data_IF_996240073286
#
_entry.id   IF_996240073286
#
_cell.length_a   1.000
_cell.length_b   1.000
_cell.length_c   1.000
_cell.angle_alpha   90.00
_cell.angle_beta   90.00
_cell.angle_gamma   90.00
#
_symmetry.space_group_name_H-M   'P 1'
#
loop_
_entity.id
_entity.type
_entity.pdbx_description
1 polymer ?
#
# COMPACT_ATOMS: atom_id res chain seq x y z
N UNK A 1 -43.16 -0.58 -1.54
CA UNK A 1 -44.24 -1.21 -3.05
C UNK A 1 -43.25 -0.91 -4.19
N UNK A 2 -43.18 -2.14 -5.20
CA UNK A 2 -41.81 -2.30 -5.64
C UNK A 2 -41.94 -3.92 -6.20
N UNK A 3 -42.91 -4.18 -6.97
CA UNK A 3 -43.42 -5.64 -7.03
C UNK A 3 -42.11 -6.56 -8.23
N UNK A 4 -42.37 -7.35 -8.27
CA UNK A 4 -41.99 -8.41 -9.64
C UNK A 4 -40.95 -8.35 -10.35
N UNK A 5 -39.98 -9.15 -10.32
CA UNK A 5 -39.96 -10.53 -11.64
C UNK A 5 -39.23 -11.53 -11.40
N UNK A 6 -39.29 -12.72 -11.21
CA UNK A 6 -39.06 -13.91 -11.48
C UNK A 6 -39.25 -14.06 -13.17
N UNK A 7 -38.12 -14.22 -13.33
CA UNK A 7 -38.10 -14.92 -14.68
C UNK A 7 -37.12 -16.73 -15.06
N UNK A 8 -38.19 -17.46 -15.33
CA UNK A 8 -38.19 -19.05 -15.18
C UNK A 8 -36.83 -19.23 -16.49
N UNK A 9 -36.27 -19.71 -16.60
CA UNK A 9 -35.62 -20.52 -17.84
C UNK A 9 -35.68 -22.72 -17.28
N UNK A 10 -36.16 -23.30 -17.33
CA UNK A 10 -36.64 -24.02 -18.13
C UNK A 10 -35.24 -25.12 -18.23
N UNK A 11 -35.10 -26.53 -17.77
CA UNK A 11 -35.04 -27.83 -18.13
C UNK A 11 -35.58 -28.61 -19.12
N UNK A 12 -34.86 -28.96 -19.78
CA UNK A 12 -34.85 -29.20 -21.27
C UNK A 12 -35.20 -31.06 -20.37
N UNK A 13 -36.33 -31.43 -20.34
CA UNK A 13 -37.57 -32.80 -20.53
C UNK A 13 -37.29 -33.43 -21.42
N UNK A 14 -36.86 -34.51 -21.29
CA UNK A 14 -37.78 -35.28 -22.98
C UNK A 14 -36.98 -35.97 -23.68
N UNK A 15 -35.88 -36.16 -23.86
CA UNK A 15 -35.22 -37.57 -25.11
C UNK A 15 -36.19 -38.94 -24.50
N UNK A 16 -37.15 -38.86 -25.73
CA UNK A 16 -37.71 -40.46 -25.83
C UNK A 16 -36.78 -41.42 -26.24
N UNK A 17 -36.76 -42.46 -25.32
CA UNK A 17 -36.14 -43.84 -25.89
C UNK A 17 -37.28 -44.53 -27.05
N UNK A 18 -36.59 -44.93 -28.19
CA UNK A 18 -37.25 -46.01 -29.31
C UNK A 18 -36.91 -47.25 -28.55
N UNK A 19 -37.98 -47.44 -29.01
CA UNK A 19 -38.26 -49.24 -28.73
C UNK A 19 -36.88 -50.20 -29.22
N UNK A 20 -37.11 -51.23 -28.63
CA UNK A 20 -35.78 -52.40 -29.56
C UNK A 20 -36.68 -52.70 -30.59
N UNK A 21 -36.34 -52.91 -31.47
CA UNK A 21 -36.28 -54.22 -33.28
C UNK A 21 -35.79 -55.53 -32.69
N UNK A 22 -36.76 -56.78 -32.23
CA UNK A 22 -36.65 -57.86 -32.19
C UNK A 22 -35.89 -58.33 -33.48
N UNK A 23 -34.85 -59.21 -33.08
CA UNK A 23 -34.22 -60.06 -33.71
C UNK A 23 -34.09 -60.53 -35.39
N UNK A 24 -32.47 -60.17 -35.54
CA UNK A 24 -32.33 -60.73 -37.09
C UNK A 24 -30.77 -60.81 -36.61
N UNK A 25 -30.37 -62.55 -36.36
CA UNK A 25 -29.49 -63.98 -36.45
C UNK A 25 -28.82 -63.55 -37.24
N UNK A 26 -27.38 -62.62 -37.53
CA UNK A 26 -25.97 -63.28 -38.37
C UNK A 26 -24.77 -62.99 -37.73
N UNK A 27 -23.68 -63.96 -37.64
CA UNK A 27 -22.44 -63.69 -37.82
C UNK A 27 -21.79 -63.44 -36.24
N UNK A 28 -21.10 -64.79 -36.10
CA UNK A 28 -20.24 -64.56 -34.98
C UNK A 28 -18.24 -64.66 -35.86
N UNK A 29 -18.12 -63.45 -36.31
CA UNK A 29 -17.05 -63.68 -36.32
C UNK A 29 -16.56 -61.65 -36.76
N UNK A 30 -16.72 -61.13 -35.17
CA UNK A 30 -15.44 -59.75 -35.23
C UNK A 30 -15.44 -60.02 -33.73
N UNK A 31 -15.14 -60.47 -33.48
CA UNK A 31 -14.13 -60.23 -32.19
C UNK A 31 -13.42 -58.65 -31.44
N UNK A 32 -13.60 -57.85 -31.03
CA UNK A 32 -12.92 -56.58 -30.82
C UNK A 32 -11.92 -56.84 -30.34
N UNK A 33 -10.46 -56.29 -30.51
CA UNK A 33 -9.45 -56.64 -29.49
C UNK A 33 -9.98 -56.35 -27.99
N UNK A 34 -9.30 -56.98 -27.03
CA UNK A 34 -9.91 -56.53 -25.53
C UNK A 34 -9.66 -54.90 -25.51
N UNK A 35 -10.53 -54.44 -25.15
CA UNK A 35 -10.57 -52.49 -24.44
C UNK A 35 -9.23 -52.46 -23.58
N UNK A 36 -8.20 -51.75 -24.14
CA UNK A 36 -6.94 -51.43 -23.46
C UNK A 36 -7.74 -50.91 -22.08
N UNK A 37 -7.17 -51.08 -21.11
CA UNK A 37 -7.96 -50.89 -19.68
C UNK A 37 -7.60 -49.42 -19.56
N UNK A 38 -8.34 -47.89 -19.49
CA UNK A 38 -8.05 -47.16 -18.97
C UNK A 38 -7.12 -46.53 -18.01
N UNK A 39 -5.66 -45.78 -18.66
CA UNK A 39 -4.80 -45.61 -17.54
C UNK A 39 -5.37 -45.33 -16.63
N UNK A 40 -4.28 -45.83 -15.31
CA UNK A 40 -5.26 -45.85 -13.97
C UNK A 40 -5.23 -44.33 -13.80
N UNK A 41 -6.25 -43.99 -12.98
CA UNK A 41 -6.19 -42.16 -12.87
C UNK A 41 -5.47 -41.88 -11.46
N UNK A 42 -4.66 -40.83 -11.88
CA UNK A 42 -3.82 -40.22 -10.79
C UNK A 42 -4.68 -40.51 -9.10
N UNK A 43 -4.37 -40.89 -8.13
CA UNK A 43 -4.98 -40.83 -7.40
C UNK A 43 -5.11 -39.34 -6.46
N UNK A 44 -5.53 -38.34 -6.65
CA UNK A 44 -6.18 -37.35 -6.31
C UNK A 44 -6.74 -37.40 -4.89
N UNK A 45 -6.00 -38.14 -3.87
CA UNK A 45 -6.69 -38.05 -2.66
C UNK A 45 -5.43 -38.80 -1.31
N UNK A 46 -4.50 -39.38 -2.11
CA UNK A 46 -3.70 -39.83 -1.19
C UNK A 46 -2.91 -39.30 0.02
N UNK A 47 -2.91 -39.56 1.26
CA UNK A 47 -2.36 -38.78 2.97
C UNK A 47 -1.50 -37.97 2.97
N UNK A 48 -0.74 -37.23 2.04
CA UNK A 48 0.15 -36.61 1.38
C UNK A 48 -0.35 -35.04 0.98
N UNK A 49 -1.33 -34.75 1.36
CA UNK A 49 -1.76 -33.13 0.91
C UNK A 49 -0.52 -32.36 1.53
N UNK A 50 0.27 -32.51 0.91
CA UNK A 50 1.48 -31.30 1.70
C UNK A 50 1.26 -30.34 2.09
N UNK A 51 0.82 -29.76 3.21
CA UNK A 51 0.71 -28.47 3.83
C UNK A 51 0.66 -27.45 2.93
N UNK A 52 -0.43 -26.58 2.64
CA UNK A 52 -0.54 -25.20 2.08
C UNK A 52 1.11 -24.57 2.45
N UNK A 53 1.72 -24.44 1.04
CA UNK A 53 3.16 -23.96 1.48
C UNK A 53 3.62 -22.44 2.16
N UNK A 54 3.56 -22.46 3.57
CA UNK A 54 3.58 -21.31 4.16
C UNK A 54 4.60 -20.47 3.32
N UNK A 55 3.99 -18.88 3.66
CA UNK A 55 4.93 -17.59 3.29
C UNK A 55 6.71 -17.98 3.34
N UNK A 56 7.26 -17.96 1.72
CA UNK A 56 8.59 -17.70 2.34
C UNK A 56 9.19 -16.63 3.27
N UNK A 57 10.13 -17.03 4.55
CA UNK A 57 10.12 -15.74 5.55
C UNK A 57 10.60 -14.47 4.90
N UNK A 58 10.74 -13.62 5.46
CA UNK A 58 10.77 -12.24 5.10
C UNK A 58 12.24 -12.14 4.93
N UNK A 59 13.06 -11.73 3.78
CA UNK A 59 14.43 -11.27 4.03
C UNK A 59 14.56 -10.53 5.30
N UNK A 60 15.81 -10.74 5.48
CA UNK A 60 16.37 -9.87 6.52
C UNK A 60 16.51 -8.28 6.33
N UNK A 61 16.97 -7.85 5.20
CA UNK A 61 17.13 -6.64 4.22
C UNK A 61 15.48 -5.98 4.10
N UNK A 62 14.90 -6.75 3.74
CA UNK A 62 13.02 -6.04 3.85
C UNK A 62 13.15 -5.62 5.18
N UNK A 63 13.15 -6.46 6.23
CA UNK A 63 12.98 -6.30 7.82
C UNK A 63 13.85 -4.93 7.80
N UNK A 64 14.54 -4.77 7.77
CA UNK A 64 15.55 -3.78 8.05
C UNK A 64 15.32 -2.36 7.57
N UNK A 65 14.89 -2.38 5.97
CA UNK A 65 14.35 -1.45 5.30
C UNK A 65 13.02 -0.86 5.77
N UNK A 66 12.09 -1.89 6.13
CA UNK A 66 10.78 -1.88 7.10
C UNK A 66 11.26 -1.12 8.17
N UNK A 67 11.75 -1.27 9.00
CA UNK A 67 12.18 -0.80 10.75
C UNK A 67 13.09 0.75 9.72
N UNK A 68 13.77 1.28 9.45
CA UNK A 68 13.74 2.87 8.65
C UNK A 68 12.72 3.09 8.46
N UNK A 69 12.18 2.95 7.78
CA UNK A 69 10.70 3.34 7.45
C UNK A 69 9.40 4.12 8.50
N UNK A 70 9.81 2.50 9.44
CA UNK A 70 8.86 2.94 10.45
C UNK A 70 9.36 4.07 11.64
N UNK A 71 10.84 4.14 11.77
CA UNK A 71 11.96 5.16 12.25
C UNK A 71 11.55 6.45 11.75
N UNK A 72 11.47 6.47 10.27
CA UNK A 72 11.41 7.80 9.43
C UNK A 72 10.33 8.06 9.60
N UNK A 73 8.89 7.11 10.20
CA UNK A 73 7.55 7.88 10.02
C UNK A 73 7.54 8.76 12.04
N UNK A 74 7.99 7.75 12.85
CA UNK A 74 8.25 7.84 13.88
C UNK A 74 9.24 9.59 14.10
N UNK A 75 10.51 9.32 13.32
CA UNK A 75 10.87 10.90 13.17
C UNK A 75 9.71 12.43 12.75
N UNK A 76 9.31 11.97 12.11
CA UNK A 76 8.10 12.77 11.28
C UNK A 76 7.09 12.95 12.33
N UNK A 77 6.81 11.89 12.81
CA UNK A 77 5.25 12.27 13.90
C UNK A 77 5.89 13.13 15.13
N UNK A 78 7.26 13.29 15.66
CA UNK A 78 7.72 13.75 16.34
C UNK A 78 7.94 15.52 16.30
N UNK A 79 8.58 15.63 15.09
CA UNK A 79 8.93 16.90 14.15
C UNK A 79 7.26 17.37 14.22
N UNK A 80 6.24 16.55 13.03
CA UNK A 80 4.72 16.84 14.00
C UNK A 80 4.13 17.75 14.93
N UNK A 81 4.48 17.19 15.76
CA UNK A 81 4.30 16.89 17.70
C UNK A 81 4.80 18.66 17.97
N UNK A 82 5.91 18.79 17.87
CA UNK A 82 7.05 19.79 17.97
C UNK A 82 6.12 21.20 17.01
N UNK A 83 5.80 20.85 15.80
CA UNK A 83 5.11 22.25 15.08
C UNK A 83 4.22 22.92 15.72
N UNK A 84 2.95 21.38 16.02
CA UNK A 84 1.68 21.60 16.61
C UNK A 84 2.08 22.40 18.38
N UNK A 85 3.09 22.04 18.50
CA UNK A 85 3.16 22.75 19.84
C UNK A 85 3.32 24.19 19.93
N UNK A 86 4.23 24.74 18.73
CA UNK A 86 4.53 26.04 18.17
C UNK A 86 3.83 26.85 17.33
N UNK A 87 2.45 26.26 17.68
CA UNK A 87 1.44 26.61 16.68
C UNK A 87 1.04 28.25 17.01
N UNK A 88 0.55 28.11 18.59
CA UNK A 88 0.05 30.00 18.74
C UNK A 88 1.27 30.92 17.86
N UNK A 89 2.49 30.62 18.05
CA UNK A 89 3.66 31.61 17.78
C UNK A 89 3.21 31.73 16.71
N UNK A 90 3.65 31.03 15.72
CA UNK A 90 3.15 30.49 13.60
C UNK A 90 2.06 31.75 13.25
N UNK A 91 0.97 31.64 14.04
CA UNK A 91 -0.43 32.24 13.86
C UNK A 91 -0.18 33.66 14.03
N UNK A 92 0.43 34.21 15.58
CA UNK A 92 0.65 35.16 15.38
C UNK A 92 1.40 36.02 14.65
N UNK A 93 2.89 35.42 14.64
CA UNK A 93 3.69 35.89 13.18
C UNK A 93 3.05 35.88 11.85
N UNK A 94 1.95 34.76 11.37
CA UNK A 94 1.60 35.25 10.52
C UNK A 94 0.68 36.28 9.91
N UNK A 95 -0.14 36.50 11.20
CA UNK A 95 -1.28 37.64 11.39
C UNK A 95 -0.74 38.84 11.48
N UNK A 96 0.41 39.41 11.95
CA UNK A 96 1.68 40.73 11.92
C UNK A 96 2.19 40.50 10.64
N UNK A 97 2.57 39.43 9.56
CA UNK A 97 2.82 40.15 8.45
C UNK A 97 1.71 40.48 7.50
N UNK A 98 0.59 39.46 7.48
CA UNK A 98 -0.52 39.88 6.98
C UNK A 98 -1.28 41.11 6.82
N UNK A 99 -0.74 41.92 8.34
CA UNK A 99 -1.64 43.23 8.91
C UNK A 99 -0.08 44.03 8.09
N UNK A 100 0.80 43.84 8.27
CA UNK A 100 2.26 44.37 7.19
C UNK A 100 1.96 44.81 6.28
N UNK A 101 1.17 43.36 5.46
CA UNK A 101 1.51 43.43 3.90
C UNK A 101 -0.20 44.63 3.44
N UNK A 102 -0.93 44.13 4.31
CA UNK A 102 -2.25 44.78 4.07
C UNK A 102 -3.19 45.19 5.55
N UNK A 103 -2.77 46.64 5.66
CA UNK A 103 -3.16 47.38 6.59
C UNK A 103 -5.02 47.27 6.58
N UNK A 104 -5.31 46.64 5.78
CA UNK A 104 -7.09 47.59 5.41
C UNK A 104 -7.63 46.03 5.97
N UNK A 105 -6.62 44.85 6.73
CA UNK A 105 -7.17 43.74 6.72
C UNK A 105 -7.53 43.88 8.29
N UNK A 106 -8.75 43.45 9.21
CA UNK A 106 -8.53 43.17 10.60
C UNK A 106 -7.71 42.13 10.51
N UNK A 107 -7.32 42.36 12.08
CA UNK A 107 -6.22 40.98 12.97
C UNK A 107 -7.20 39.99 13.27
N UNK A 108 -8.52 39.87 13.88
CA UNK A 108 -9.57 38.77 13.48
C UNK A 108 -9.89 38.12 12.41
N UNK A 109 -9.55 38.98 10.93
CA UNK A 109 -9.46 38.16 9.78
C UNK A 109 -8.59 37.77 9.39
N UNK A 110 -7.41 38.10 10.12
CA UNK A 110 -5.49 37.18 9.48
C UNK A 110 -5.87 35.88 10.26
N UNK A 111 -5.90 35.90 11.78
CA UNK A 111 -6.34 35.09 12.43
C UNK A 111 -7.18 33.66 12.55
N UNK A 112 -8.37 34.17 11.79
CA UNK A 112 -8.87 33.04 11.42
C UNK A 112 -8.49 32.20 10.14
N UNK A 113 -8.01 32.92 9.26
CA UNK A 113 -7.57 32.66 7.85
C UNK A 113 -6.33 31.94 8.12
N UNK A 114 -5.72 32.76 8.86
CA UNK A 114 -3.60 31.46 9.69
C UNK A 114 -4.48 30.19 10.14
N UNK A 115 -5.51 30.23 11.13
CA UNK A 115 -6.16 29.27 11.85
C UNK A 115 -6.82 27.90 10.61
N UNK A 116 -7.62 28.45 9.74
CA UNK A 116 -7.83 27.15 8.42
C UNK A 116 -7.01 26.84 7.99
N UNK A 117 -5.81 27.59 7.84
CA UNK A 117 -4.46 27.39 6.72
C UNK A 117 -3.39 26.35 7.78
N UNK A 118 -3.82 26.55 9.18
CA UNK A 118 -2.80 25.04 9.71
C UNK A 118 -3.77 24.45 10.01
N UNK A 119 -5.28 24.61 10.23
CA UNK A 119 -5.35 23.15 9.91
C UNK A 119 -5.48 22.34 8.87
N UNK A 120 -5.46 23.01 7.74
CA UNK A 120 -5.46 22.06 5.97
C UNK A 120 -3.75 21.94 6.10
N UNK A 121 -2.68 22.83 6.52
CA UNK A 121 -1.56 22.03 6.77
C UNK A 121 -1.32 20.43 7.31
N UNK A 122 -1.88 21.01 8.78
CA UNK A 122 -2.00 19.63 9.57
C UNK A 122 -3.21 18.84 9.44
N UNK A 123 -3.79 18.72 8.24
CA UNK A 123 -4.97 17.80 7.50
C UNK A 123 -3.66 17.08 6.89
N UNK A 124 -3.55 17.59 5.53
CA UNK A 124 -2.49 17.62 4.60
C UNK A 124 -1.48 16.82 5.26
N UNK A 125 -0.64 16.91 6.15
CA UNK A 125 0.38 16.20 6.73
C UNK A 125 -0.25 14.55 7.48
N UNK A 126 -1.19 14.73 8.13
CA UNK A 126 -1.78 13.07 8.99
C UNK A 126 -1.93 12.59 7.15
N UNK A 127 -2.55 13.36 6.27
CA UNK A 127 -2.93 12.47 4.90
C UNK A 127 -1.71 11.70 4.24
N UNK A 128 -0.76 12.28 3.72
CA UNK A 128 0.67 12.22 3.89
C UNK A 128 1.04 11.02 4.77
N UNK A 129 1.23 10.91 6.27
CA UNK A 129 1.57 10.31 6.78
C UNK A 129 0.54 8.93 6.76
N UNK A 130 -0.62 8.98 6.85
CA UNK A 130 -1.64 7.80 6.53
C UNK A 130 -1.28 6.99 5.57
N UNK A 131 -0.77 7.84 3.70
CA UNK A 131 -0.47 6.95 3.13
C UNK A 131 0.68 6.85 3.13
N UNK A 132 1.22 7.10 3.60
CA UNK A 132 3.56 6.57 4.10
C UNK A 132 2.58 4.86 4.56
N UNK A 133 2.27 5.00 5.72
CA UNK A 133 1.41 4.10 6.92
C UNK A 133 1.33 2.63 5.69
N UNK A 134 0.38 3.08 5.06
CA UNK A 134 -0.38 2.24 4.39
C UNK A 134 0.48 1.20 3.02
N UNK A 135 1.45 2.44 2.69
CA UNK A 135 2.54 2.02 1.62
C UNK A 135 3.35 0.54 2.21
N UNK A 136 3.74 1.27 3.57
CA UNK A 136 4.72 0.27 4.51
C UNK A 136 4.19 -0.86 4.76
N UNK A 137 2.65 -1.19 5.08
CA UNK A 137 1.91 -2.39 5.58
C UNK A 137 1.37 -2.72 4.58
N UNK A 138 1.22 -2.28 2.96
CA UNK A 138 1.30 -3.32 1.68
C UNK A 138 2.45 -3.73 1.42
N UNK A 139 3.78 -3.25 1.29
CA UNK A 139 5.06 -3.65 1.54
C UNK A 139 5.59 -4.80 2.39
N UNK A 140 4.82 -4.62 4.11
CA UNK A 140 5.10 -5.46 4.60
C UNK A 140 4.45 -6.99 4.36
N UNK A 141 3.48 -6.92 3.26
CA UNK A 141 2.33 -8.21 2.90
C UNK A 141 2.82 -7.96 1.23
N UNK A 142 4.05 -7.82 1.33
CA UNK A 142 4.26 -8.48 -0.22
C UNK A 142 4.16 -7.41 -1.16
N UNK A 143 3.57 -6.85 -1.59
CA UNK A 143 3.44 -6.14 -2.58
C UNK A 143 4.43 -5.33 -3.20
N UNK A 144 4.58 -5.60 -4.14
CA UNK A 144 5.93 -5.26 -5.22
C UNK A 144 5.71 -3.94 -5.42
N UNK A 145 4.79 -3.43 -5.83
CA UNK A 145 4.36 -2.38 -6.74
C UNK A 145 4.73 -1.24 -5.31
N UNK A 146 4.24 -1.38 -3.92
CA UNK A 146 4.18 -0.54 -2.95
C UNK A 146 5.77 0.01 -2.39
N UNK A 147 6.58 -0.61 -2.82
CA UNK A 147 8.09 -0.54 -2.95
C UNK A 147 8.33 0.93 -3.59
N UNK A 148 7.81 0.78 -4.46
CA UNK A 148 8.30 1.85 -5.33
C UNK A 148 7.25 2.93 -4.94
N UNK A 149 6.37 3.19 -4.63
CA UNK A 149 5.99 4.17 -3.90
C UNK A 149 6.41 4.68 -2.75
N UNK A 150 6.43 3.96 -1.60
CA UNK A 150 7.93 5.06 -1.06
C UNK A 150 9.41 5.10 -1.21
N UNK A 151 9.82 4.47 -2.51
CA UNK A 151 11.18 5.22 -2.73
C UNK A 151 10.62 6.54 -3.33
N UNK A 152 9.50 6.60 -4.03
CA UNK A 152 9.26 8.09 -4.50
C UNK A 152 8.67 9.21 -3.87
N UNK A 153 8.41 8.50 -2.44
CA UNK A 153 7.75 9.78 -1.61
C UNK A 153 8.55 9.69 -0.65
N UNK A 154 10.03 8.86 -0.37
CA UNK A 154 11.28 9.30 0.31
C UNK A 154 11.78 10.34 -0.17
N UNK A 155 12.48 10.06 -2.18
CA UNK A 155 12.64 11.25 -2.62
C UNK A 155 12.12 12.90 -2.61
N UNK A 156 11.06 12.11 -2.82
CA UNK A 156 9.93 13.57 -2.68
C UNK A 156 9.93 14.72 -1.29
N UNK A 157 9.81 13.43 -0.32
CA UNK A 157 9.99 14.30 1.25
C UNK A 157 11.31 14.47 1.33
N UNK A 158 12.36 14.48 0.98
CA UNK A 158 13.83 14.33 0.84
C UNK A 158 14.11 15.65 0.29
N UNK A 159 13.57 15.71 -1.16
CA UNK A 159 13.56 17.03 -1.64
C UNK A 159 12.84 18.07 -1.41
N UNK A 160 11.69 17.81 -0.53
CA UNK A 160 10.97 19.03 0.47
C UNK A 160 11.39 19.36 1.31
N UNK A 161 12.30 18.84 2.00
CA UNK A 161 13.03 18.95 2.99
C UNK A 161 14.28 19.80 2.79
N UNK A 162 15.18 19.83 1.64
CA UNK A 162 15.92 20.53 0.83
C UNK A 162 15.81 21.93 1.11
N UNK A 163 14.31 21.66 0.01
CA UNK A 163 13.73 22.93 0.10
C UNK A 163 13.05 23.88 1.28
N UNK A 164 12.60 23.28 2.06
CA UNK A 164 12.71 24.00 3.44
C UNK A 164 13.88 24.19 3.85
N UNK A 165 14.78 23.43 4.35
CA UNK A 165 16.04 24.16 4.74
C UNK A 165 16.48 25.50 4.07
N UNK A 166 16.29 25.53 2.59
CA UNK A 166 17.26 27.02 2.00
C UNK A 166 16.05 28.37 2.46
N UNK A 167 14.81 27.25 2.55
CA UNK A 167 14.03 29.08 2.69
C UNK A 167 14.53 29.22 4.17
N UNK A 168 14.40 28.55 5.07
CA UNK A 168 14.56 28.44 6.66
C UNK A 168 16.52 29.19 6.60
N UNK A 169 17.09 28.64 6.49
CA UNK A 169 18.38 29.17 6.05
C UNK A 169 18.93 30.76 6.54
N UNK A 170 17.70 31.44 7.31
CA UNK A 170 18.05 32.63 7.62
C UNK A 170 18.82 32.45 9.54
N UNK A 171 19.36 32.98 9.54
CA UNK A 171 20.59 32.98 10.19
C UNK A 171 20.34 33.07 11.99
N UNK A 172 19.08 34.22 12.17
CA UNK A 172 19.14 34.48 13.55
C UNK A 172 18.30 33.38 14.20
N UNK A 173 17.37 32.33 14.52
CA UNK A 173 17.07 31.72 15.14
C UNK A 173 17.05 30.14 16.03
N UNK A 174 17.12 30.16 17.21
CA UNK A 174 16.39 29.80 18.29
C UNK A 174 16.67 27.68 17.99
N UNK A 175 17.24 27.05 19.73
CA UNK A 175 17.43 25.70 19.50
C UNK A 175 16.22 25.29 19.13
N UNK A 176 15.16 25.52 19.43
CA UNK A 176 13.91 24.57 19.27
C UNK A 176 13.93 24.60 17.56
N UNK A 177 14.36 25.53 16.74
CA UNK A 177 14.22 25.69 15.35
C UNK A 177 15.28 24.40 14.53
N UNK A 178 16.72 23.95 15.20
CA UNK A 178 17.68 23.19 15.18
C UNK A 178 16.80 21.75 15.32
N UNK A 179 16.58 21.37 16.38
CA UNK A 179 16.08 19.96 16.67
C UNK A 179 14.68 19.73 15.83
N UNK A 180 14.05 20.47 15.21
CA UNK A 180 13.44 20.56 14.17
C UNK A 180 14.02 19.82 13.24
N UNK A 181 14.62 20.95 12.33
CA UNK A 181 15.60 20.84 11.37
C UNK A 181 16.67 18.70 11.56
N UNK A 182 17.03 18.60 12.70
CA UNK A 182 17.45 17.54 13.15
C UNK A 182 16.58 16.17 12.71
N UNK A 183 15.26 16.61 13.39
CA UNK A 183 14.34 15.45 12.79
C UNK A 183 14.00 15.19 11.34
N UNK A 184 13.49 16.40 11.07
CA UNK A 184 13.39 16.18 9.49
C UNK A 184 14.34 15.65 8.65
N UNK A 185 15.50 15.77 9.13
CA UNK A 185 17.02 15.30 8.37
C UNK A 185 17.44 14.00 8.67
N UNK A 186 16.64 13.53 10.28
CA UNK A 186 17.26 12.03 10.50
C UNK A 186 15.60 11.56 9.30
N UNK A 187 14.66 12.04 9.76
CA UNK A 187 13.25 11.41 8.48
C UNK A 187 14.06 11.14 7.54
N UNK A 188 14.06 12.16 6.90
CA UNK A 188 14.55 12.11 5.06
C UNK A 188 15.79 10.79 5.30
N UNK A 189 16.61 10.97 6.29
CA UNK A 189 17.67 10.49 5.84
C UNK A 189 17.27 8.91 6.05
N UNK A 190 16.88 8.36 7.00
CA UNK A 190 16.19 7.18 7.15
C UNK A 190 14.95 7.06 6.45
N UNK A 191 14.08 7.57 5.74
CA UNK A 191 13.93 7.30 4.62
C UNK A 191 14.45 6.71 3.16
N UNK A 192 15.11 7.58 2.82
CA UNK A 192 16.31 7.15 1.67
C UNK A 192 16.99 6.02 2.12
N UNK A 193 17.80 5.67 3.42
CA UNK A 193 18.19 4.52 3.69
C UNK A 193 17.28 3.10 3.38
N UNK A 194 16.34 3.28 4.26
CA UNK A 194 15.08 2.52 4.03
C UNK A 194 14.57 1.98 2.35
N UNK A 195 15.07 3.23 1.53
CA UNK A 195 14.01 3.48 -0.39
C UNK A 195 15.47 2.29 -0.79
N UNK A 196 16.63 2.96 -0.14
CA UNK A 196 18.14 2.35 -0.91
C UNK A 196 17.79 1.00 -0.69
N UNK A 197 17.77 0.20 0.85
CA UNK A 197 17.19 -0.97 0.83
C UNK A 197 16.66 -1.72 0.15
N UNK A 198 15.41 -1.06 0.36
CA UNK A 198 14.12 -2.15 -0.43
C UNK A 198 14.48 -2.08 -1.96
N UNK A 199 15.00 -1.12 -2.77
CA UNK A 199 15.66 -1.76 -3.54
C UNK A 199 16.78 -2.09 -4.42
N UNK A 200 17.19 -3.05 -3.24
CA UNK A 200 18.06 -3.41 -3.77
C UNK A 200 17.86 -5.15 -3.98
N UNK A 201 18.54 -5.34 -5.13
CA UNK A 201 18.21 -6.74 -5.72
C UNK A 201 17.31 -8.22 -5.09
N UNK A 202 17.97 -8.37 -3.56
CA UNK A 202 17.68 -9.80 -2.67
C UNK A 202 16.08 -8.92 -2.78
N UNK A 203 15.92 -8.54 -1.96
CA UNK A 203 14.47 -7.18 -1.84
C UNK A 203 13.76 -7.73 -3.05
N UNK A 204 14.09 -7.25 -4.23
CA UNK A 204 13.43 -7.80 -5.62
C UNK A 204 13.42 -9.12 -5.83
N UNK A 205 14.16 -10.00 -5.53
CA UNK A 205 13.91 -11.54 -5.78
C UNK A 205 12.48 -12.08 -4.87
N UNK A 206 12.53 -11.36 -3.63
CA UNK A 206 11.68 -12.26 -2.68
C UNK A 206 10.60 -11.71 -3.17
N UNK A 207 10.45 -10.36 -3.52
CA UNK A 207 8.75 -10.26 -3.86
C UNK A 207 8.41 -10.88 -5.56
N UNK A 208 9.48 -11.16 -6.47
CA UNK A 208 9.42 -11.51 -7.75
C UNK A 208 8.66 -13.14 -6.98
N UNK A 209 9.03 -14.18 -6.04
CA UNK A 209 8.83 -15.09 -5.69
C UNK A 209 7.23 -15.24 -5.35
N UNK A 210 7.15 -14.34 -4.41
CA UNK A 210 5.99 -13.63 -3.50
C UNK A 210 4.93 -14.17 -4.59
N UNK A 211 4.90 -12.78 -5.61
CA UNK A 211 4.30 -12.72 -7.15
C UNK A 211 3.71 -14.18 -7.92
N UNK A 212 5.30 -15.05 -8.07
CA UNK A 212 4.71 -16.39 -9.01
C UNK A 212 3.96 -17.49 -7.84
N UNK A 213 3.67 -17.13 -6.37
CA UNK A 213 3.09 -18.12 -5.96
C UNK A 213 1.88 -18.01 -5.60
N UNK A 214 1.20 -16.04 -5.89
CA UNK A 214 -0.34 -15.83 -5.95
C UNK A 214 -0.63 -16.31 -7.41
#
# INVERSE_FOLDING_TARGET
MGSMSPAAAREPEGQATPPPPDDAAVDEEQRPPPAAEPPPRPEVGGVGFVATSAPPPMPGAVSTGISFWVGSLAAGLLAAGSIVRSQPQLRDRFAAEVVERDPTTTLATAQDAASVLVWIMVGGLVLVWLVHLVLVLRTAGGHGGARWGLILLGLLGAAIVVVVQDVLADSDVSMIRDLNRVALLAQAGLALIGSIILAARPAGRWFKELRRRR
#
